data_IF_530574536234
#
_entry.id   IF_530574536234
#
_cell.length_a   1.000
_cell.length_b   1.000
_cell.length_c   1.000
_cell.angle_alpha   90.00
_cell.angle_beta   90.00
_cell.angle_gamma   90.00
#
_symmetry.space_group_name_H-M   'P 1'
#
loop_
_entity.id
_entity.type
_entity.pdbx_description
1 polymer ?
#
# COMPACT_ATOMS: atom_id res chain seq x y z
N UNK A 1 -8.37 0.46 9.92
CA UNK A 1 -7.54 -0.70 9.45
C UNK A 1 -6.75 -0.56 8.10
N UNK A 2 -5.24 -0.46 8.18
CA UNK A 2 -4.48 -0.27 7.10
C UNK A 2 -3.84 -1.81 7.46
N UNK A 3 -3.83 -2.37 6.06
CA UNK A 3 -3.63 -3.09 4.98
C UNK A 3 -2.48 -3.38 4.46
N UNK A 4 -1.53 -4.61 4.33
CA UNK A 4 -0.44 -4.56 3.21
C UNK A 4 -1.24 -4.10 1.97
N UNK A 5 -0.27 -3.10 0.53
CA UNK A 5 -0.82 -2.94 -0.67
C UNK A 5 -1.60 -1.85 0.10
N UNK A 6 -2.40 -1.05 0.85
CA UNK A 6 -3.35 -0.01 1.11
C UNK A 6 -2.29 1.44 0.60
N UNK A 7 -3.03 1.72 -0.33
CA UNK A 7 -2.24 3.31 -0.70
C UNK A 7 -2.50 4.10 0.56
N UNK A 8 -1.56 5.10 0.69
CA UNK A 8 -1.78 6.18 1.91
C UNK A 8 -1.29 7.25 1.92
N UNK A 9 -1.94 8.02 1.96
CA UNK A 9 -1.62 9.67 2.26
C UNK A 9 -0.99 9.99 3.42
N UNK A 10 0.33 10.63 4.19
CA UNK A 10 1.01 10.95 4.97
C UNK A 10 -0.07 12.83 5.22
N UNK A 11 -0.76 12.54 6.43
CA UNK A 11 -1.28 14.07 6.74
C UNK A 11 -0.79 15.43 6.72
N UNK A 12 0.82 15.19 6.71
CA UNK A 12 1.52 16.75 7.45
C UNK A 12 1.97 16.99 6.01
N UNK A 13 2.16 16.28 5.07
CA UNK A 13 2.78 17.07 3.66
C UNK A 13 2.13 16.55 2.39
N UNK A 14 1.19 15.53 2.22
CA UNK A 14 0.41 14.98 1.55
C UNK A 14 0.91 13.90 0.66
N UNK A 15 2.46 13.61 1.30
CA UNK A 15 2.77 12.64 0.59
C UNK A 15 2.35 11.47 0.36
N UNK A 16 2.73 10.40 -0.95
CA UNK A 16 2.09 9.53 -1.27
C UNK A 16 2.49 7.55 -0.37
N UNK A 17 2.07 6.77 -0.45
CA UNK A 17 3.28 6.15 -0.84
C UNK A 17 2.12 4.35 -0.33
N UNK A 18 3.14 3.37 -0.21
CA UNK A 18 1.91 1.77 -0.14
C UNK A 18 2.58 1.29 1.36
N UNK A 19 1.20 0.52 1.92
CA UNK A 19 1.98 0.03 3.23
C UNK A 19 2.93 -0.99 3.05
N UNK A 20 3.84 -1.95 3.16
CA UNK A 20 4.79 -2.71 3.31
C UNK A 20 4.58 -3.93 4.25
N UNK A 21 4.48 -3.08 5.58
CA UNK A 21 3.59 -3.89 6.93
C UNK A 21 3.03 -2.88 7.94
N UNK A 22 2.53 -3.84 8.48
CA UNK A 22 1.80 -3.07 9.65
C UNK A 22 2.00 -3.77 10.96
N UNK A 23 2.26 -3.06 11.83
CA UNK A 23 2.74 -3.47 13.01
C UNK A 23 0.93 -2.24 14.35
N UNK A 24 1.47 -2.97 15.36
CA UNK A 24 -0.01 -2.22 16.07
C UNK A 24 0.08 -0.83 16.03
N UNK A 25 0.96 0.00 16.78
CA UNK A 25 1.00 1.26 16.56
C UNK A 25 1.13 2.08 14.89
N UNK A 26 2.34 1.59 13.92
CA UNK A 26 2.81 2.01 12.79
C UNK A 26 2.96 1.22 11.87
N UNK A 27 2.97 1.70 10.03
CA UNK A 27 2.79 0.85 9.18
C UNK A 27 4.34 1.62 8.67
N UNK A 28 4.79 0.67 8.33
CA UNK A 28 6.29 0.42 6.80
C UNK A 28 5.48 0.99 5.89
N UNK A 29 5.80 1.97 5.61
CA UNK A 29 5.68 2.61 3.85
C UNK A 29 6.94 2.89 3.16
N UNK A 30 6.14 2.40 1.56
CA UNK A 30 7.44 2.45 0.93
C UNK A 30 6.49 4.60 0.29
N UNK A 31 7.53 5.24 0.31
CA UNK A 31 7.28 6.49 -0.33
C UNK A 31 7.36 7.00 -2.09
N UNK A 32 6.95 7.22 -2.45
CA UNK A 32 6.79 7.77 -3.84
C UNK A 32 8.29 8.49 -4.17
N UNK A 33 8.94 8.65 -3.62
CA UNK A 33 10.95 9.40 -3.50
C UNK A 33 11.62 7.63 -3.27
N UNK A 34 10.76 7.09 -3.49
CA UNK A 34 11.65 5.07 -3.02
C UNK A 34 12.14 5.22 -1.42
N UNK A 35 11.91 6.40 -0.60
CA UNK A 35 12.67 6.08 0.66
C UNK A 35 11.38 5.45 1.77
N UNK A 36 11.76 4.66 2.53
CA UNK A 36 10.92 3.66 3.09
C UNK A 36 10.89 3.82 4.98
N UNK A 37 10.14 4.12 5.75
CA UNK A 37 9.92 4.73 6.76
C UNK A 37 8.80 4.13 7.70
N UNK A 38 8.79 3.57 8.63
CA UNK A 38 7.87 4.03 9.85
C UNK A 38 6.89 4.60 10.33
N UNK A 39 5.91 4.75 9.79
CA UNK A 39 4.74 5.76 10.48
C UNK A 39 3.68 5.74 11.23
N UNK A 40 3.31 6.63 11.87
CA UNK A 40 2.09 6.33 13.08
C UNK A 40 0.84 6.45 12.34
N UNK A 41 0.18 5.17 12.33
CA UNK A 41 -1.02 4.93 12.26
C UNK A 41 -1.97 6.46 12.08
N UNK A 42 -2.07 7.40 12.90
CA UNK A 42 -2.40 8.26 13.09
C UNK A 42 -2.27 9.48 12.28
N UNK A 43 -0.82 9.26 11.68
CA UNK A 43 -0.55 10.13 10.73
C UNK A 43 -1.06 9.71 9.42
N UNK A 44 -1.44 8.88 8.81
CA UNK A 44 -1.57 8.10 7.71
C UNK A 44 -3.26 8.34 7.33
N UNK A 45 -3.33 8.65 6.57
CA UNK A 45 -4.86 8.11 5.80
C UNK A 45 -5.20 7.28 4.40
N UNK A 46 -5.62 6.11 4.27
CA UNK A 46 -5.98 5.27 3.14
C UNK A 46 -6.64 5.84 2.10
N UNK A 47 -6.25 5.95 0.99
CA UNK A 47 -6.38 6.52 -0.29
C UNK A 47 -7.13 5.33 -0.91
N UNK A 48 -8.39 5.17 -0.46
CA UNK A 48 -9.38 3.73 -1.48
C UNK A 48 -9.36 3.81 -2.72
N UNK A 49 -9.16 5.27 -3.36
CA UNK A 49 -9.79 5.26 -4.63
C UNK A 49 -8.19 4.70 -5.50
N UNK A 50 -6.88 5.15 -4.57
CA UNK A 50 -6.08 4.69 -5.41
C UNK A 50 -5.59 3.26 -5.23
N UNK A 51 -5.90 2.65 -4.27
CA UNK A 51 -5.50 1.46 -3.78
C UNK A 51 -6.28 0.17 -4.54
N UNK A 52 -7.94 0.47 -5.26
CA UNK A 52 -8.34 0.22 -6.33
C UNK A 52 -7.78 0.09 -7.46
N UNK A 53 -7.22 1.29 -7.96
CA UNK A 53 -6.66 1.58 -9.40
C UNK A 53 -5.26 0.66 -9.22
N UNK A 54 -4.72 0.62 -8.30
CA UNK A 54 -3.23 -0.47 -8.19
C UNK A 54 -3.17 -2.13 -8.20
N UNK A 55 -5.02 -2.48 -7.91
CA UNK A 55 -5.25 -4.27 -7.63
C UNK A 55 -4.72 -4.16 -9.15
N UNK A 56 -3.78 -5.29 -9.38
CA UNK A 56 -3.67 -6.08 -10.48
C UNK A 56 -4.97 -6.77 -10.80
N UNK A 57 -6.26 -6.62 -11.43
CA UNK A 57 -6.70 -7.74 -11.94
C UNK A 57 -6.12 -8.72 -12.68
N UNK A 58 -6.18 -9.62 -12.11
CA UNK A 58 -5.56 -10.70 -12.57
C UNK A 58 -6.83 -11.86 -13.13
N UNK A 59 -6.99 -11.84 -14.48
CA UNK A 59 -7.92 -12.48 -15.08
C UNK A 59 -7.08 -14.06 -15.33
N UNK A 60 -6.49 -14.77 -14.26
CA UNK A 60 -5.80 -15.95 -14.49
C UNK A 60 -6.25 -17.19 -14.87
N UNK A 61 -6.64 -16.72 -16.11
CA UNK A 61 -6.87 -18.12 -17.34
C UNK A 61 -5.61 -18.58 -17.36
N UNK A 62 -4.15 -19.29 -16.20
CA UNK A 62 -3.66 -20.11 -16.23
C UNK A 62 -3.42 -21.20 -16.51
N UNK A 63 -4.17 -21.77 -17.45
CA UNK A 63 -3.74 -22.94 -18.32
C UNK A 63 -2.24 -23.51 -18.72
N UNK A 64 -1.77 -24.00 -17.25
CA UNK A 64 -0.60 -24.69 -17.51
C UNK A 64 -0.70 -25.81 -18.53
N UNK A 65 0.36 -26.06 -19.70
CA UNK A 65 0.19 -27.24 -20.47
C UNK A 65 1.55 -28.07 -18.99
N UNK A 66 1.39 -29.09 -18.88
CA UNK A 66 2.42 -30.13 -17.99
C UNK A 66 3.32 -30.87 -19.49
N UNK A 67 4.43 -30.68 -19.50
CA UNK A 67 5.15 -31.40 -21.00
C UNK A 67 6.19 -31.67 -19.71
#
# INVERSE_FOLDING_TARGET
MFHIGDCVVFTRDGARGIVLEVDDHSCHVLWEDYFVSWEKKELLKVDKELTKKQTIRVSSNISHPLS
#
